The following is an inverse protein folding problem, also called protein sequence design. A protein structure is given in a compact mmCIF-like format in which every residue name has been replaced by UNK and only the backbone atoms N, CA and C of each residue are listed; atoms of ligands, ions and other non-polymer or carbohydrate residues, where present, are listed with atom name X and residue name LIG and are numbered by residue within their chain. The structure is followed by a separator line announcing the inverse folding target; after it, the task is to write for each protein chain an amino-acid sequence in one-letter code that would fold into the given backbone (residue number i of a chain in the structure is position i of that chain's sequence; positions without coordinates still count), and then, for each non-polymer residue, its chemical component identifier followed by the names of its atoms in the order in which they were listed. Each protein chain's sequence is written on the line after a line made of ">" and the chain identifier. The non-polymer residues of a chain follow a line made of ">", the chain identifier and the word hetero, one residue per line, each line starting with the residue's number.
data_IF_140777748593
#
_entry.id   IF_140777748593
#
_cell.length_a   1.000
_cell.length_b   1.000
_cell.length_c   1.000
_cell.angle_alpha   90.00
_cell.angle_beta   90.00
_cell.angle_gamma   90.00
#
_symmetry.space_group_name_H-M   'P 1'
#
loop_
_entity.id
_entity.type
_entity.pdbx_description
1 polymer ?
#
# COMPACT_ATOMS: atom_id res chain seq x y z
N UNK A 1 3.67 -14.48 -18.95
CA UNK A 1 2.74 -13.93 -19.77
C UNK A 1 3.34 -11.59 -19.56
N UNK A 2 2.78 -10.59 -19.89
CA UNK A 2 3.26 -9.59 -19.56
C UNK A 2 2.33 -9.30 -18.32
N UNK A 3 2.69 -8.48 -17.56
CA UNK A 3 2.03 -7.64 -16.26
C UNK A 3 1.49 -6.80 -16.77
N UNK A 4 0.20 -6.33 -16.05
CA UNK A 4 -0.65 -5.12 -16.89
C UNK A 4 -0.82 -4.58 -15.81
N UNK A 5 -0.87 -3.24 -16.05
CA UNK A 5 -1.59 -1.89 -14.79
C UNK A 5 -2.96 -2.64 -14.86
N UNK A 6 -3.46 -2.70 -13.65
CA UNK A 6 -4.69 -3.15 -13.42
C UNK A 6 -5.39 -1.34 -12.99
N UNK A 7 -6.60 -1.84 -13.32
CA UNK A 7 -7.76 -0.22 -13.58
C UNK A 7 -7.76 0.18 -11.96
N UNK A 8 -8.13 1.41 -11.59
CA UNK A 8 -8.46 1.98 -10.51
C UNK A 8 -10.01 0.79 -10.16
N UNK A 9 -10.17 1.07 -8.86
CA UNK A 9 -11.46 0.45 -8.40
C UNK A 9 -12.50 1.58 -8.22
N UNK A 10 -12.12 3.09 -8.65
CA UNK A 10 -12.81 3.99 -8.61
C UNK A 10 -12.22 5.00 -9.47
N UNK A 11 -13.20 6.04 -10.16
CA UNK A 11 -12.75 7.58 -11.32
C UNK A 11 -11.76 7.96 -10.09
N UNK A 12 -10.62 8.54 -11.07
CA UNK A 12 -9.50 9.80 -10.67
C UNK A 12 -9.71 10.63 -9.07
N UNK A 13 -10.84 11.30 -9.61
CA UNK A 13 -11.38 12.26 -8.76
C UNK A 13 -12.24 11.98 -7.61
N UNK A 14 -12.97 10.55 -7.25
CA UNK A 14 -13.70 9.89 -6.74
C UNK A 14 -13.00 10.24 -4.94
N UNK A 15 -11.92 10.22 -5.14
CA UNK A 15 -11.09 10.54 -3.35
C UNK A 15 -10.92 12.26 -3.57
N UNK A 16 -11.25 12.91 -4.17
CA UNK A 16 -11.00 14.24 -3.39
C UNK A 16 -12.36 14.63 -2.63
N UNK A 17 -11.89 15.40 -1.34
CA UNK A 17 -10.73 15.95 -1.45
C UNK A 17 -9.57 15.75 -0.74
N UNK A 18 -9.47 14.67 -0.55
CA UNK A 18 -8.67 14.11 0.22
C UNK A 18 -7.66 13.79 -0.33
N UNK A 19 -7.41 12.80 -1.67
CA UNK A 19 -6.78 12.40 -2.64
C UNK A 19 -7.02 13.72 -4.15
N UNK A 20 -6.24 14.11 -4.44
CA UNK A 20 -6.56 15.05 -5.77
C UNK A 20 -6.40 14.16 -6.88
N UNK A 21 -6.97 14.54 -8.18
CA UNK A 21 -7.52 13.89 -9.76
C UNK A 21 -5.30 13.82 -9.81
N UNK A 22 -5.36 14.99 -9.79
CA UNK A 22 -3.42 14.97 -9.83
C UNK A 22 -2.65 14.35 -9.74
N UNK A 23 -2.48 13.93 -8.08
CA UNK A 23 -2.21 13.31 -7.33
C UNK A 23 -2.04 11.76 -8.39
N UNK A 24 -3.47 11.06 -8.04
CA UNK A 24 -4.03 10.20 -9.03
C UNK A 24 -2.83 10.36 -10.43
N UNK A 25 -3.40 11.09 -10.99
CA UNK A 25 -2.81 10.89 -12.55
C UNK A 25 -1.18 10.72 -12.24
N UNK A 26 -0.44 10.98 -11.47
CA UNK A 26 0.81 10.69 -11.27
C UNK A 26 1.09 9.80 -10.57
N UNK A 27 0.65 9.02 -9.47
CA UNK A 27 0.63 8.26 -8.85
C UNK A 27 0.40 6.63 -9.23
N UNK A 28 -0.95 6.91 -9.79
CA UNK A 28 -1.41 5.63 -10.62
C UNK A 28 -0.96 5.89 -11.85
N UNK A 29 -0.84 7.10 -12.94
CA UNK A 29 -0.32 6.73 -14.31
C UNK A 29 0.33 6.86 -14.65
N UNK A 30 1.92 7.67 -13.64
CA UNK A 30 3.18 7.35 -14.03
C UNK A 30 3.97 6.18 -13.49
N UNK A 31 3.96 6.45 -11.58
CA UNK A 31 4.42 5.62 -10.87
C UNK A 31 4.35 4.06 -11.16
N UNK A 32 3.07 4.07 -10.74
CA UNK A 32 2.45 2.61 -11.14
C UNK A 32 3.18 1.97 -11.83
N UNK A 33 2.41 2.71 -13.74
CA UNK A 33 3.01 2.21 -14.72
C UNK A 33 4.14 1.72 -15.26
N UNK A 34 4.57 2.94 -14.41
CA UNK A 34 6.48 2.57 -14.43
C UNK A 34 6.81 1.44 -13.99
N UNK A 35 6.53 0.61 -12.76
CA UNK A 35 7.17 0.10 -12.43
C UNK A 35 6.64 -1.33 -12.90
N UNK A 36 5.19 -1.49 -13.52
CA UNK A 36 4.77 -2.26 -14.90
C UNK A 36 5.72 -2.67 -15.13
N UNK A 37 5.89 -1.06 -16.42
CA UNK A 37 7.08 -1.40 -17.38
C UNK A 37 8.23 -2.04 -17.52
N UNK A 38 9.05 -1.75 -15.95
CA UNK A 38 9.97 -2.26 -15.73
C UNK A 38 10.32 -3.04 -15.08
N UNK A 39 9.04 -3.91 -14.52
CA UNK A 39 9.18 -5.09 -14.38
C UNK A 39 9.05 -6.31 -15.28
N UNK A 40 8.11 -6.07 -16.75
CA UNK A 40 7.69 -6.46 -17.88
C UNK A 40 9.82 -6.74 -18.51
N UNK A 41 9.97 -4.91 -18.54
CA UNK A 41 11.17 -4.79 -19.01
C UNK A 41 12.22 -6.12 -18.54
N UNK A 42 12.65 -6.36 -17.63
CA UNK A 42 13.61 -6.73 -16.39
C UNK A 42 13.47 -8.15 -16.34
N UNK A 43 12.21 -8.89 -16.62
CA UNK A 43 11.58 -10.06 -16.66
C UNK A 43 11.71 -10.70 -18.49
N UNK A 44 11.70 -10.21 -18.93
CA UNK A 44 11.62 -10.57 -20.63
C UNK A 44 12.45 -11.35 -20.98
N UNK A 45 12.13 -12.43 -21.34
CA UNK A 45 13.02 -13.40 -21.75
C UNK A 45 13.31 -14.32 -21.18
N UNK A 46 12.65 -14.54 -19.41
CA UNK A 46 13.42 -14.94 -18.47
C UNK A 46 12.45 -15.86 -17.43
N UNK A 47 12.84 -16.53 -17.37
CA UNK A 47 11.45 -17.72 -16.31
C UNK A 47 10.67 -16.77 -15.36
N UNK A 48 11.23 -16.00 -14.62
CA UNK A 48 10.73 -14.50 -14.40
C UNK A 48 9.18 -13.91 -14.52
N UNK A 49 9.37 -14.23 -16.05
CA UNK A 49 8.04 -14.00 -16.66
C UNK A 49 6.92 -14.47 -16.40
N UNK A 50 6.97 -15.81 -16.44
CA UNK A 50 5.70 -16.80 -15.89
C UNK A 50 5.86 -16.67 -14.33
N UNK A 51 5.95 -16.29 -13.62
CA UNK A 51 5.78 -16.06 -12.29
C UNK A 51 4.55 -15.09 -11.95
N UNK A 52 4.08 -15.23 -10.71
CA UNK A 52 2.87 -14.61 -10.13
C UNK A 52 4.03 -13.68 -9.62
N UNK A 53 3.26 -12.04 -9.12
CA UNK A 53 3.79 -11.11 -8.15
C UNK A 53 4.40 -11.56 -7.78
N UNK A 54 3.40 -12.51 -6.40
CA UNK A 54 3.61 -13.09 -4.94
C UNK A 54 5.01 -13.72 -5.60
N UNK A 55 4.87 -14.87 -5.76
CA UNK A 55 5.97 -14.88 -6.21
C UNK A 55 7.45 -15.06 -6.50
N UNK A 56 7.41 -13.47 -7.20
CA UNK A 56 8.05 -12.66 -7.33
C UNK A 56 8.75 -11.89 -6.21
N UNK A 57 8.09 -11.54 -5.27
CA UNK A 57 7.71 -11.20 -4.07
C UNK A 57 8.53 -11.77 -3.39
N UNK A 58 8.78 -13.16 -2.68
CA UNK A 58 9.17 -13.74 -2.43
C UNK A 58 10.18 -14.73 -2.73
N UNK A 59 10.20 -14.72 -3.70
CA UNK A 59 11.85 -15.14 -4.73
C UNK A 59 12.84 -14.51 -5.07
N UNK A 60 12.36 -13.31 -5.64
CA UNK A 60 13.11 -12.20 -6.33
C UNK A 60 14.03 -11.63 -5.22
N UNK A 61 15.21 -11.19 -6.46
CA UNK A 61 15.78 -10.00 -5.69
C UNK A 61 16.49 -9.37 -6.51
N UNK A 62 16.73 -7.68 -5.86
CA UNK A 62 16.75 -6.56 -6.31
C UNK A 62 16.46 -6.09 -7.24
N UNK A 63 16.36 -5.56 -8.58
CA UNK A 63 15.53 -4.58 -9.45
C UNK A 63 13.87 -5.42 -9.70
N UNK A 64 14.19 -6.65 -10.00
CA UNK A 64 12.97 -7.92 -10.46
C UNK A 64 11.80 -7.55 -9.18
N UNK A 65 12.37 -7.88 -7.41
CA UNK A 65 11.66 -7.72 -6.37
C UNK A 65 10.91 -5.91 -6.55
N UNK A 66 12.27 -5.18 -6.23
CA UNK A 66 11.08 -3.99 -6.04
C UNK A 66 10.40 -3.65 -6.80
N UNK A 67 10.58 -4.04 -8.25
CA UNK A 67 9.22 -3.37 -9.25
C UNK A 67 8.00 -4.45 -8.96
N UNK A 68 8.29 -5.98 -8.75
CA UNK A 68 6.95 -6.76 -8.38
C UNK A 68 6.58 -6.13 -7.09
N UNK A 69 7.11 -5.81 -6.33
CA UNK A 69 6.23 -5.38 -4.88
C UNK A 69 6.04 -3.95 -5.28
N UNK A 70 6.59 -3.02 -5.84
CA UNK A 70 5.49 -2.08 -6.12
C UNK A 70 4.43 -1.94 -6.86
N UNK A 71 4.63 -2.86 -8.03
CA UNK A 71 3.06 -3.55 -8.60
C UNK A 71 1.99 -4.03 -7.61
N UNK A 72 2.43 -4.71 -6.71
CA UNK A 72 1.94 -5.47 -5.91
C UNK A 72 1.15 -4.58 -4.61
N UNK A 73 2.00 -3.49 -4.38
CA UNK A 73 1.69 -2.79 -3.08
C UNK A 73 0.56 -1.82 -3.28
N UNK A 74 0.77 -1.29 -4.77
CA UNK A 74 0.29 -0.26 -5.50
C UNK A 74 -1.19 -0.66 -5.84
N UNK A 75 -1.35 -2.12 -6.60
CA UNK A 75 -2.45 -2.58 -6.31
C UNK A 75 -3.27 -2.62 -5.35
N UNK A 76 -2.96 -2.91 -4.10
CA UNK A 76 -3.78 -3.37 -2.92
C UNK A 76 -3.47 -1.89 -2.51
N UNK A 77 -2.61 -1.41 -2.39
CA UNK A 77 -3.39 0.07 -1.76
C UNK A 77 -3.94 1.02 -2.23
N UNK A 78 -4.25 0.78 -3.93
CA UNK A 78 -5.88 1.32 -4.24
C UNK A 78 -7.38 0.74 -3.48
N UNK A 79 -7.19 -0.53 -3.20
CA UNK A 79 -8.30 -1.45 -3.03
C UNK A 79 -8.19 -1.01 -1.11
N UNK A 80 -7.36 -0.50 -0.82
CA UNK A 80 -7.34 0.09 0.92
C UNK A 80 -8.41 1.52 0.94
N UNK A 81 -8.40 2.13 -0.48
CA UNK A 81 -9.29 3.32 -0.20
C UNK A 81 -10.77 3.10 -0.83
N UNK A 82 -11.31 3.80 -0.39
CA UNK A 82 -12.86 3.91 -1.15
C UNK A 82 -13.69 5.13 -1.28
N UNK A 83 -14.34 6.14 -2.13
CA UNK A 83 -14.73 6.72 -1.93
C UNK A 83 -16.06 6.35 -0.85
N UNK A 84 -16.67 7.66 -0.14
CA UNK A 84 -17.13 7.58 0.81
C UNK A 84 -16.67 6.45 2.08
N UNK A 85 -15.15 6.29 2.22
CA UNK A 85 -14.99 5.56 3.14
C UNK A 85 -14.50 5.96 4.34
N UNK A 86 -13.79 5.09 5.61
CA UNK A 86 -13.62 5.74 6.70
C UNK A 86 -14.11 5.23 7.94
N UNK A 87 -14.69 5.79 9.31
CA UNK A 87 -15.72 4.90 10.01
C UNK A 87 -14.49 4.08 10.72
N UNK A 88 -15.16 2.88 11.50
CA UNK A 88 -15.08 2.14 12.27
C UNK A 88 -15.11 0.54 11.52
N UNK A 89 -13.59 -0.07 11.56
CA UNK A 89 -13.77 -1.40 10.78
C UNK A 89 -15.02 -2.27 11.33
N UNK A 90 -15.19 -3.39 10.90
CA UNK A 90 -16.21 -4.54 11.50
C UNK A 90 -15.86 -5.89 11.44
N UNK A 91 -16.54 -6.45 12.04
CA UNK A 91 -16.27 -8.31 11.61
C UNK A 91 -15.05 -8.89 12.37
N UNK A 92 -14.29 -9.76 11.75
CA UNK A 92 -13.24 -10.45 12.18
C UNK A 92 -12.04 -9.27 12.23
N UNK A 93 -11.77 -8.47 11.63
CA UNK A 93 -10.61 -7.19 11.48
C UNK A 93 -10.97 -6.49 12.51
N UNK A 94 -12.08 -6.33 12.83
CA UNK A 94 -12.77 -5.31 14.18
C UNK A 94 -12.12 -5.90 15.11
N UNK A 95 -12.54 -7.71 15.68
CA UNK A 95 -12.32 -8.12 16.58
C UNK A 95 -10.84 -8.06 16.49
N UNK A 96 -10.04 -8.84 15.68
CA UNK A 96 -8.02 -8.75 15.89
C UNK A 96 -7.99 -7.67 16.16
N UNK A 97 -7.81 -6.27 15.59
CA UNK A 97 -7.58 -5.13 16.04
C UNK A 97 -7.96 -4.75 17.35
N UNK A 98 -9.11 -4.90 18.19
CA UNK A 98 -9.28 -4.43 19.80
C UNK A 98 -8.34 -5.49 20.62
N UNK A 99 -8.38 -7.05 19.87
CA UNK A 99 -7.50 -8.03 20.62
C UNK A 99 -5.83 -7.36 20.31
N UNK A 100 -5.61 -7.03 19.41
CA UNK A 100 -4.18 -6.49 19.31
C UNK A 100 -3.66 -4.94 20.04
N UNK A 101 -4.69 -4.11 19.93
CA UNK A 101 -4.49 -2.50 20.43
C UNK A 101 -5.43 -2.08 21.43
N UNK A 102 -6.35 -3.33 21.59
CA UNK A 102 -7.60 -2.69 23.07
C UNK A 102 -8.96 -1.95 22.19
N UNK A 103 -8.67 -1.24 21.44
CA UNK A 103 -9.81 -0.57 20.77
C UNK A 103 -9.47 0.01 18.97
N UNK A 104 -10.82 0.63 18.51
CA UNK A 104 -9.84 0.52 17.02
C UNK A 104 -9.01 2.50 17.23
N UNK A 105 -9.30 3.27 18.33
CA UNK A 105 -8.82 4.36 18.03
C UNK A 105 -7.45 4.44 18.84
N UNK A 106 -6.87 3.39 19.76
CA UNK A 106 -5.71 3.08 19.61
C UNK A 106 -5.26 2.12 18.72
N UNK A 107 -5.32 2.05 17.87
CA UNK A 107 -4.82 1.20 16.79
C UNK A 107 -4.80 2.18 15.22
N UNK A 108 -5.71 2.88 15.28
CA UNK A 108 -5.66 4.55 14.53
C UNK A 108 -4.51 5.33 14.87
N UNK A 109 -4.76 5.20 15.99
CA UNK A 109 -3.19 6.67 16.88
C UNK A 109 -1.47 5.72 16.39
N UNK A 110 -1.70 4.25 16.87
CA UNK A 110 -0.64 3.81 16.65
C UNK A 110 -0.12 3.66 15.03
N UNK A 111 -0.94 3.41 13.98
CA UNK A 111 -1.00 3.33 12.57
C UNK A 111 -0.71 4.54 12.01
N UNK A 112 -1.65 6.18 12.60
CA UNK A 112 -1.47 7.02 12.79
C UNK A 112 0.38 7.54 12.90
N UNK A 113 0.75 7.35 13.69
CA UNK A 113 2.12 7.26 14.75
C UNK A 113 3.26 6.27 13.39
N UNK A 114 3.36 5.26 13.48
CA UNK A 114 4.02 4.42 12.57
C UNK A 114 4.02 5.22 10.90
N UNK A 115 3.27 5.51 10.48
CA UNK A 115 3.34 6.16 9.13
C UNK A 115 3.89 6.90 9.12
N UNK A 116 3.31 8.06 9.82
CA UNK A 116 4.19 9.54 10.30
C UNK A 116 5.52 9.37 10.27
N UNK A 117 5.82 8.65 11.39
CA UNK A 117 7.11 8.43 12.24
C UNK A 117 8.15 7.59 11.09
N UNK A 118 7.39 6.93 9.86
CA UNK A 118 8.45 5.97 9.11
C UNK A 118 10.00 6.74 7.93
N UNK A 119 10.92 6.41 8.36
CA UNK A 119 11.65 7.47 8.19
C UNK A 119 12.45 7.07 6.70
N UNK A 120 12.30 8.41 5.59
CA UNK A 120 12.18 8.33 4.40
C UNK A 120 10.83 7.33 3.78
N UNK A 121 11.55 6.96 2.54
CA UNK A 121 10.59 6.04 1.58
C UNK A 121 10.04 4.77 2.10
N UNK A 122 8.64 4.49 2.28
CA UNK A 122 8.25 2.98 2.50
C UNK A 122 6.48 2.81 2.54
N UNK A 123 6.21 1.81 3.22
CA UNK A 123 5.10 1.94 3.39
C UNK A 123 4.52 0.99 5.03
N UNK A 124 3.28 1.69 5.31
CA UNK A 124 3.03 1.64 6.41
C UNK A 124 2.16 0.24 6.47
N UNK A 125 1.80 -0.69 7.60
CA UNK A 125 0.56 -2.11 7.07
C UNK A 125 0.48 -2.18 8.35
N UNK A 126 -0.77 -2.75 8.44
CA UNK A 126 -1.49 -3.77 9.33
C UNK A 126 -1.62 -5.37 8.71
N UNK A 127 -1.28 -5.89 9.12
CA UNK A 127 -0.54 -7.58 8.77
C UNK A 127 -1.29 -8.38 9.71
N UNK A 128 -1.61 -9.85 9.23
CA UNK A 128 -2.06 -10.78 10.12
C UNK A 128 -0.71 -11.81 10.03
N UNK A 129 -0.50 -12.18 11.12
CA UNK A 129 0.82 -13.01 11.33
C UNK A 129 0.38 -14.83 11.74
N UNK A 130 1.44 -15.77 11.52
CA UNK A 130 0.99 -17.10 11.51
C UNK A 130 0.21 -17.16 12.42
N UNK A 131 0.27 -16.86 13.80
CA UNK A 131 -0.36 -16.82 14.77
C UNK A 131 -1.92 -16.56 14.92
N UNK A 132 -2.67 -15.87 14.01
CA UNK A 132 -3.33 -15.35 13.89
C UNK A 132 -3.57 -13.91 14.24
N UNK A 133 -3.13 -13.38 14.90
CA UNK A 133 -2.80 -11.73 15.76
C UNK A 133 -2.33 -10.80 14.09
N UNK A 134 -2.78 -9.98 14.64
CA UNK A 134 -2.51 -8.83 13.55
C UNK A 134 -1.37 -7.87 14.72
N UNK A 135 -0.44 -7.35 13.36
CA UNK A 135 0.54 -5.99 13.85
C UNK A 135 0.74 -5.33 13.09
N UNK A 136 0.98 -3.80 13.51
CA UNK A 136 1.56 -2.64 12.87
C UNK A 136 3.02 -2.20 12.28
N UNK A 137 3.27 -2.66 10.72
CA UNK A 137 4.58 -2.76 10.57
C UNK A 137 5.11 -1.88 9.46
N UNK A 138 6.07 -1.32 9.94
CA UNK A 138 6.69 -0.35 8.66
C UNK A 138 8.08 -0.99 7.45
N UNK A 139 7.67 -1.12 6.58
CA UNK A 139 8.49 -1.64 5.48
C UNK A 139 9.28 -0.45 4.69
N UNK A 140 10.51 -0.20 4.39
CA UNK A 140 10.75 0.70 3.74
C UNK A 140 11.21 0.15 2.33
N UNK A 141 11.32 1.04 1.37
CA UNK A 141 11.01 1.29 0.25
C UNK A 141 10.19 0.06 -0.53
N UNK A 142 10.49 -0.30 -1.07
CA UNK A 142 9.18 -1.13 -1.97
C UNK A 142 9.02 -2.45 -0.67
N UNK A 143 9.57 -2.96 0.19
CA UNK A 143 9.36 -3.92 1.48
C UNK A 143 7.76 -4.37 1.31
N UNK A 144 7.67 -5.59 1.03
CA UNK A 144 6.47 -6.11 1.04
C UNK A 144 5.92 -7.51 2.15
N UNK A 145 4.76 -7.78 3.22
CA UNK A 145 5.05 -8.88 4.34
C UNK A 145 4.95 -9.94 3.41
N UNK A 146 4.26 -9.99 2.27
CA UNK A 146 4.62 -11.49 1.59
C UNK A 146 5.59 -11.96 1.85
N UNK A 147 6.97 -11.30 1.76
CA UNK A 147 8.17 -12.10 1.48
C UNK A 147 8.70 -12.71 2.77
N UNK A 148 8.03 -12.58 3.81
CA UNK A 148 7.77 -13.13 5.31
C UNK A 148 6.63 -13.73 5.53
N UNK A 149 6.32 -14.00 4.80
CA UNK A 149 4.67 -15.34 5.12
C UNK A 149 3.49 -14.42 5.70
N UNK A 150 4.07 -12.90 5.75
CA UNK A 150 2.67 -12.23 6.65
C UNK A 150 1.05 -11.67 5.41
N UNK A 151 0.03 -11.87 5.88
CA UNK A 151 -0.94 -12.00 5.23
C UNK A 151 -1.36 -10.04 5.38
N UNK A 152 -1.08 -9.02 4.40
CA UNK A 152 -1.31 -7.92 4.26
C UNK A 152 -3.05 -7.83 4.19
N UNK A 153 -3.30 -6.46 5.33
CA UNK A 153 -4.63 -6.35 5.85
C UNK A 153 -5.20 -5.06 5.08
N UNK A 154 -3.64 -4.04 5.24
CA UNK A 154 -3.97 -2.91 5.16
C UNK A 154 -2.85 -2.04 4.69
N UNK A 155 -2.46 -0.98 4.03
CA UNK A 155 -1.45 -0.32 3.98
C UNK A 155 -1.88 1.01 3.12
N UNK A 156 -0.47 1.60 3.99
CA UNK A 156 -0.47 3.19 3.68
C UNK A 156 1.18 3.81 2.87
N UNK A 157 0.54 3.89 1.74
CA UNK A 157 1.85 4.82 0.76
C UNK A 157 2.31 5.88 1.59
N UNK A 158 3.84 5.80 1.85
CA UNK A 158 4.36 7.00 2.60
C UNK A 158 5.38 7.63 1.78
N UNK A 159 5.97 7.00 1.03
CA UNK A 159 6.37 7.59 -0.29
C UNK A 159 5.85 9.16 -0.61
N UNK A 160 7.04 10.26 -0.42
CA UNK A 160 6.63 11.37 -0.98
C UNK A 160 5.89 11.39 -2.08
N UNK A 161 6.03 10.98 -3.22
CA UNK A 161 4.91 11.04 -4.69
C UNK A 161 3.52 10.24 -4.40
N UNK A 162 3.35 9.62 -3.15
CA UNK A 162 1.92 9.52 -2.73
C UNK A 162 1.04 10.93 -2.11
N UNK A 163 1.78 11.63 -1.66
CA UNK A 163 1.61 13.02 -0.98
C UNK A 163 1.88 14.11 -1.13
N UNK A 164 2.98 14.48 -2.14
CA UNK A 164 3.84 15.78 -2.52
C UNK A 164 2.78 17.02 -2.45
N UNK A 165 2.22 16.01 -4.25
CA UNK A 165 1.32 16.93 -4.75
C UNK A 165 0.13 18.19 -3.84
N UNK A 166 -0.22 17.51 -2.93
CA UNK A 166 -1.79 17.71 -1.92
C UNK A 166 -0.94 18.46 -0.92
N UNK A 167 -0.42 17.87 -0.32
CA UNK A 167 0.32 17.89 1.31
C UNK A 167 1.72 18.60 1.47
N UNK A 168 2.12 18.55 0.31
CA UNK A 168 4.02 18.93 0.79
C UNK A 168 4.80 18.15 1.14
N UNK A 169 5.45 18.69 2.35
CA UNK A 169 6.13 18.17 3.39
C UNK A 169 5.27 18.09 4.41
N UNK A 170 3.76 18.05 4.99
CA UNK A 170 3.11 17.73 5.50
C UNK A 170 2.57 16.19 5.66
N UNK A 171 3.44 15.34 5.73
CA UNK A 171 3.04 13.93 5.89
C UNK A 171 1.97 13.73 6.85
N UNK A 172 1.88 14.08 8.02
CA UNK A 172 1.21 13.84 9.06
C UNK A 172 -0.69 14.45 8.58
N UNK A 173 -0.34 15.20 7.59
CA UNK A 173 -1.94 16.10 7.63
C UNK A 173 -2.38 14.98 6.27
N UNK A 174 -1.63 14.36 5.17
CA UNK A 174 -1.81 13.24 4.19
C UNK A 174 -2.52 12.18 5.26
N UNK A 175 -1.80 11.52 6.21
CA UNK A 175 -2.18 10.44 6.74
C UNK A 175 -3.49 10.62 7.70
N UNK A 176 -3.65 12.15 7.91
CA UNK A 176 -5.30 12.36 8.84
C UNK A 176 -6.22 12.38 7.64
N UNK A 177 -5.90 12.61 6.45
CA UNK A 177 -6.71 12.62 5.03
C UNK A 177 -7.29 11.10 4.91
N UNK A 178 -6.34 10.12 4.99
CA UNK A 178 -6.25 8.82 5.02
C UNK A 178 -7.24 8.05 5.36
N UNK A 179 -7.58 8.43 6.42
CA UNK A 179 -8.67 8.15 7.68
C UNK A 179 -10.18 8.28 7.07
N UNK A 180 -10.43 8.72 6.36
CA UNK A 180 -11.57 9.75 6.22
C UNK A 180 -11.81 8.72 4.86
N UNK A 181 -11.10 8.27 3.88
CA UNK A 181 -10.89 7.51 2.61
C UNK A 181 -10.67 5.51 3.00
N UNK A 182 -10.65 5.24 3.67
CA UNK A 182 -10.10 4.13 3.96
C UNK A 182 -10.98 3.03 3.83
N UNK A 183 -11.04 1.89 3.30
CA UNK A 183 -12.07 0.92 2.96
C UNK A 183 -11.68 -0.55 3.72
#
# INVERSE_FOLDING_TARGET
>A
MAFTLPDLPYAKDALAPHISPETLEFHYGKHHHAYVNNLNHQTQGKPEADKTLEELIRTAEGGIFNNAAQVWNHTFFWHCMTPHGGGTPSGDVSAAINQACGNFESFKESFTNAATGLFGSGWTWLVRVSSGKVSIENLSNAGNPLRDGRTPLLTLDVWEHAYYIDYRNARPDYVKAFWNIVN
#
